data_IF_007676911025
#
_entry.id   IF_007676911025
#
_cell.length_a   1.000
_cell.length_b   1.000
_cell.length_c   1.000
_cell.angle_alpha   90.00
_cell.angle_beta   90.00
_cell.angle_gamma   90.00
#
_symmetry.space_group_name_H-M   'P 1'
#
loop_
_entity.id
_entity.type
_entity.pdbx_description
1 polymer ?
#
# COMPACT_ATOMS: atom_id res chain seq x y z
N UNK A 1 18.39 18.46 -15.58
CA UNK A 1 17.79 17.46 -15.54
C UNK A 1 17.38 16.93 -14.21
N UNK A 2 15.70 16.94 -14.27
CA UNK A 2 15.11 16.24 -12.56
C UNK A 2 15.72 14.87 -12.87
N UNK A 3 16.53 14.42 -11.86
CA UNK A 3 17.00 12.94 -11.46
C UNK A 3 15.87 12.20 -10.33
N UNK A 4 15.64 11.21 -10.59
CA UNK A 4 14.63 10.57 -9.26
C UNK A 4 15.19 9.66 -8.44
N UNK A 5 15.32 9.46 -7.41
CA UNK A 5 16.10 8.31 -6.51
C UNK A 5 15.21 7.75 -5.67
N UNK A 6 15.41 6.16 -5.83
CA UNK A 6 14.83 5.32 -5.20
C UNK A 6 15.60 5.42 -3.55
N UNK A 7 14.54 5.86 -2.39
CA UNK A 7 14.91 5.67 -1.11
C UNK A 7 14.24 4.64 -0.43
N UNK A 8 14.72 3.61 -0.07
CA UNK A 8 14.65 2.66 0.59
C UNK A 8 14.74 2.82 2.60
N UNK A 9 13.75 2.77 2.68
CA UNK A 9 13.70 3.31 4.50
C UNK A 9 12.83 1.98 5.16
N UNK A 10 13.58 1.92 6.21
CA UNK A 10 13.00 1.10 7.33
C UNK A 10 12.03 1.38 7.89
N UNK A 11 10.84 0.38 7.57
CA UNK A 11 9.89 0.27 8.65
C UNK A 11 9.85 0.40 9.41
N UNK A 12 9.25 0.99 10.68
CA UNK A 12 9.02 0.83 12.06
C UNK A 12 8.23 0.03 12.77
N UNK A 13 8.86 -1.15 13.73
CA UNK A 13 8.73 -2.23 14.29
C UNK A 13 7.13 -2.28 14.75
N UNK A 14 7.08 -0.93 14.96
CA UNK A 14 5.39 -1.08 15.99
C UNK A 14 4.54 -0.28 14.73
N UNK A 15 4.48 0.02 13.20
CA UNK A 15 3.82 -0.43 12.40
C UNK A 15 3.65 -1.70 11.92
N UNK A 16 4.57 -3.01 11.74
CA UNK A 16 4.51 -4.38 11.41
C UNK A 16 4.07 -5.23 12.24
N UNK A 17 4.11 -4.54 14.15
CA UNK A 17 3.50 -5.24 14.88
C UNK A 17 1.90 -4.99 14.78
N UNK A 18 1.13 -3.51 14.19
CA UNK A 18 0.37 -3.05 14.45
C UNK A 18 -0.66 -3.87 13.36
N UNK A 19 0.36 -3.65 12.00
CA UNK A 19 -0.28 -4.68 10.84
C UNK A 19 -0.57 -6.08 10.80
N UNK A 20 0.48 -6.85 11.77
CA UNK A 20 0.03 -8.62 12.11
C UNK A 20 -1.04 -8.54 13.03
N UNK A 21 -1.27 -7.11 13.88
CA UNK A 21 -2.54 -7.01 15.09
C UNK A 21 -3.68 -6.97 14.35
N UNK A 22 -4.29 -6.27 13.35
CA UNK A 22 -5.36 -5.74 12.68
C UNK A 22 -5.05 -5.46 11.09
N UNK A 23 -5.47 -7.40 10.82
CA UNK A 23 -5.64 -7.41 9.51
C UNK A 23 -6.42 -6.32 8.97
N UNK A 24 -5.95 -5.55 7.61
CA UNK A 24 -6.79 -5.00 7.04
C UNK A 24 -8.22 -5.35 6.77
N UNK A 25 -9.39 -4.41 6.73
CA UNK A 25 -10.15 -5.52 7.08
C UNK A 25 -10.66 -4.89 5.35
N UNK A 26 -10.98 -6.47 5.23
CA UNK A 26 -11.64 -6.88 3.62
C UNK A 26 -12.49 -5.84 3.17
N UNK A 27 -12.50 -5.30 2.14
CA UNK A 27 -13.82 -4.55 1.32
C UNK A 27 -14.53 -6.07 0.95
N UNK A 28 -15.34 -7.00 1.92
CA UNK A 28 -16.01 -7.98 1.57
C UNK A 28 -16.62 -7.66 0.00
N UNK A 29 -16.09 -8.95 -0.94
CA UNK A 29 -16.68 -8.55 -2.43
C UNK A 29 -17.78 -8.27 -2.55
N UNK A 30 -18.67 -7.70 -2.22
CA UNK A 30 -20.34 -7.84 -3.37
C UNK A 30 -19.76 -8.50 -4.63
N UNK A 31 -20.67 -9.71 -4.58
CA UNK A 31 -20.41 -10.29 -5.90
C UNK A 31 -21.28 -9.11 -7.25
N UNK A 32 -21.15 -9.85 -8.22
CA UNK A 32 -21.21 -9.07 -9.18
C UNK A 32 -22.58 -8.82 -9.45
N UNK A 33 -23.61 -10.47 -8.79
CA UNK A 33 -25.19 -10.10 -8.76
C UNK A 33 -25.69 -9.05 -7.43
N UNK A 34 -24.56 -9.02 -6.61
CA UNK A 34 -25.09 -8.17 -5.67
C UNK A 34 -24.99 -7.28 -6.01
N UNK A 35 -23.63 -6.60 -6.87
CA UNK A 35 -23.48 -4.93 -7.02
C UNK A 35 -24.61 -4.68 -8.30
N UNK A 36 -25.27 -5.48 -9.14
CA UNK A 36 -25.98 -5.41 -9.95
C UNK A 36 -27.11 -5.29 -9.34
N UNK A 37 -27.71 -4.96 -8.14
CA UNK A 37 -28.69 -4.57 -7.70
C UNK A 37 -29.08 -2.90 -7.24
N UNK A 38 -27.71 -2.11 -7.52
CA UNK A 38 -27.21 -1.19 -6.70
C UNK A 38 -27.13 -0.35 -7.56
N UNK A 39 -27.56 1.29 -7.46
CA UNK A 39 -27.11 1.99 -8.25
C UNK A 39 -25.96 2.47 -9.28
N UNK A 40 -25.62 2.91 -10.47
CA UNK A 40 -24.81 2.76 -10.95
C UNK A 40 -23.41 3.80 -10.02
N UNK A 41 -23.86 4.80 -9.30
CA UNK A 41 -23.26 5.76 -8.36
C UNK A 41 -22.76 5.07 -7.53
N UNK A 42 -23.62 4.37 -7.00
CA UNK A 42 -22.95 3.06 -5.53
C UNK A 42 -21.65 1.91 -6.74
N UNK A 43 -21.52 1.54 -7.51
CA UNK A 43 -21.35 0.70 -8.48
C UNK A 43 -19.63 1.35 -8.42
N UNK A 44 -19.86 2.39 -8.88
CA UNK A 44 -18.58 2.95 -9.22
C UNK A 44 -17.70 3.26 -8.28
N UNK A 45 -18.48 3.87 -7.25
CA UNK A 45 -18.23 3.90 -5.30
C UNK A 45 -17.51 2.60 -4.98
N UNK A 46 -18.25 1.70 -4.74
CA UNK A 46 -17.88 0.39 -4.84
C UNK A 46 -16.31 0.01 -5.48
N UNK A 47 -16.10 0.22 -6.92
CA UNK A 47 -15.45 -0.50 -7.69
C UNK A 47 -13.80 0.44 -7.18
N UNK A 48 -13.92 2.35 -6.84
CA UNK A 48 -13.01 2.69 -6.46
C UNK A 48 -12.26 2.69 -5.13
N UNK A 49 -13.58 2.02 -4.59
CA UNK A 49 -13.09 1.74 -3.16
C UNK A 49 -12.24 0.21 -3.23
N UNK A 50 -12.90 -0.73 -3.46
CA UNK A 50 -12.32 -1.69 -3.72
C UNK A 50 -10.58 -1.91 -4.16
N UNK A 51 -10.63 -1.28 -5.27
CA UNK A 51 -9.37 -0.63 -5.98
C UNK A 51 -8.30 0.11 -4.86
N UNK A 52 -9.06 0.58 -4.39
CA UNK A 52 -7.88 1.29 -3.15
C UNK A 52 -7.72 0.20 -2.33
N UNK A 53 -8.28 -0.65 -1.62
CA UNK A 53 -8.58 -1.58 -0.59
C UNK A 53 -7.80 -2.37 -1.30
N UNK A 54 -7.85 -2.66 -2.45
CA UNK A 54 -6.61 -4.25 -3.02
C UNK A 54 -5.34 -3.48 -2.98
N UNK A 55 -4.83 -2.85 -3.47
CA UNK A 55 -3.72 -1.54 -3.64
C UNK A 55 -2.94 -1.90 -1.77
N UNK A 56 -3.77 -1.42 -0.80
CA UNK A 56 -3.34 -1.25 0.24
C UNK A 56 -3.05 -3.03 0.83
N UNK A 57 -3.45 -3.63 0.34
CA UNK A 57 -3.57 -4.93 0.64
C UNK A 57 -2.58 -5.34 0.00
N UNK A 58 -2.21 -5.37 -0.90
CA UNK A 58 -0.81 -5.69 -1.40
C UNK A 58 0.32 -4.94 -1.69
N UNK A 59 0.49 -4.08 -0.92
CA UNK A 59 1.27 -2.88 -0.51
C UNK A 59 1.74 -4.09 1.69
N UNK A 60 0.55 -3.98 2.24
CA UNK A 60 0.29 -4.70 3.14
C UNK A 60 1.36 -5.97 3.63
N UNK A 61 0.68 -6.65 2.84
CA UNK A 61 1.40 -8.39 2.38
C UNK A 61 2.78 -8.50 1.84
N UNK A 62 3.19 -7.27 1.00
CA UNK A 62 4.19 -7.37 0.78
C UNK A 62 5.32 -7.05 2.03
N UNK A 63 5.18 -5.81 2.89
CA UNK A 63 5.67 -5.51 4.07
C UNK A 63 5.84 -6.21 4.83
N UNK A 64 4.93 -7.23 4.96
CA UNK A 64 4.73 -8.76 5.80
C UNK A 64 5.94 -9.94 5.83
N UNK A 65 5.99 -9.86 4.27
CA UNK A 65 6.50 -10.89 3.76
C UNK A 65 7.92 -10.85 3.90
N UNK A 66 8.36 -9.76 3.46
CA UNK A 66 9.65 -9.38 3.65
C UNK A 66 9.97 -9.18 5.37
N UNK A 67 8.94 -8.68 6.57
CA UNK A 67 9.39 -9.02 7.62
C UNK A 67 9.74 -10.30 8.13
N UNK A 68 8.41 -10.99 7.42
CA UNK A 68 9.12 -12.85 8.32
C UNK A 68 9.95 -13.31 7.42
N UNK A 69 10.68 -12.58 5.73
CA UNK A 69 12.02 -13.62 5.53
C UNK A 69 13.31 -13.00 5.67
N UNK A 70 12.91 -11.53 6.65
CA UNK A 70 14.24 -10.35 6.94
C UNK A 70 14.36 -10.43 8.43
N UNK A 71 13.22 -10.28 9.11
CA UNK A 71 13.18 -10.12 10.50
C UNK A 71 12.55 -8.10 10.45
N UNK A 72 12.96 -7.52 9.17
CA UNK A 72 12.73 -6.14 8.94
C UNK A 72 11.95 -5.91 7.61
N UNK A 73 11.20 -5.11 7.40
CA UNK A 73 10.77 -4.60 5.82
C UNK A 73 11.60 -3.05 5.48
N UNK A 74 11.40 -2.60 4.22
CA UNK A 74 11.57 -1.54 4.04
C UNK A 74 10.60 -1.02 3.00
N UNK A 75 10.48 0.27 2.74
CA UNK A 75 9.40 1.31 2.05
C UNK A 75 10.44 2.11 1.27
N UNK A 76 10.13 1.61 0.00
CA UNK A 76 10.72 2.07 -1.50
C UNK A 76 9.82 3.99 -1.92
N UNK A 77 10.84 4.78 -1.54
CA UNK A 77 9.84 6.35 -2.35
C UNK A 77 10.65 7.07 -3.25
N UNK A 78 10.60 7.07 -4.39
CA UNK A 78 10.82 7.51 -4.99
C UNK A 78 11.04 9.25 -5.05
N UNK A 79 12.37 9.58 -4.41
CA UNK A 79 12.29 11.29 -4.23
C UNK A 79 12.97 12.03 -5.32
N UNK A 80 12.58 12.95 -5.51
CA UNK A 80 13.27 13.88 -6.86
C UNK A 80 14.39 14.62 -6.11
N UNK A 81 15.64 14.46 -6.71
CA UNK A 81 16.85 14.88 -6.19
C UNK A 81 17.16 16.31 -7.16
N UNK A 82 17.45 17.36 -6.31
CA UNK A 82 18.38 18.36 -7.20
C UNK A 82 19.36 18.92 -7.20
N UNK A 83 20.31 18.36 -8.18
CA UNK A 83 21.46 18.80 -8.07
C UNK A 83 22.96 19.56 -6.99
N UNK A 84 21.69 19.96 -6.29
CA UNK A 84 22.89 21.17 -5.13
C UNK A 84 23.06 20.08 -3.56
N UNK A 85 22.68 18.69 -4.07
CA UNK A 85 23.32 17.93 -2.73
C UNK A 85 24.28 16.71 -3.00
N UNK A 86 25.32 17.21 -3.62
CA UNK A 86 26.72 16.90 -4.13
C UNK A 86 27.76 17.77 -3.18
N UNK A 87 27.35 17.64 -1.99
CA UNK A 87 28.98 18.10 -1.20
C UNK A 87 28.82 18.18 0.08
N UNK A 88 28.86 17.22 0.89
CA UNK A 88 29.50 16.66 2.16
C UNK A 88 29.81 15.00 1.98
#
# INVERSE_FOLDING_TARGET
MKRTKVVKTRVPQKFIEYMMRTPHPICDGLSEDELAKHTEEFREGYAKRKFKSDKIRAYYDALLDQYKEKGFAEDEAEVEVTDDEEEN
#
